data_IF_147158806041
#
_entry.id   IF_147158806041
#
_cell.length_a   1.000
_cell.length_b   1.000
_cell.length_c   1.000
_cell.angle_alpha   90.00
_cell.angle_beta   90.00
_cell.angle_gamma   90.00
#
_symmetry.space_group_name_H-M   'P 1'
#
loop_
_entity.id
_entity.type
_entity.pdbx_description
1 polymer ?
#
# COMPACT_ATOMS: atom_id res chain seq x y z
N UNK A 1 -1.47 -42.87 38.89
CA UNK A 1 -0.96 -43.60 37.34
C UNK A 1 -1.55 -42.42 36.22
N UNK A 2 -0.72 -41.53 35.99
CA UNK A 2 0.37 -41.98 35.03
C UNK A 2 0.48 -41.97 33.95
N UNK A 3 1.41 -41.20 32.69
CA UNK A 3 1.81 -41.09 31.61
C UNK A 3 1.81 -39.50 31.52
N UNK A 4 2.67 -38.42 31.30
CA UNK A 4 4.11 -38.40 31.21
C UNK A 4 4.25 -37.60 29.73
N UNK A 5 5.53 -36.65 29.69
CA UNK A 5 5.38 -35.81 29.34
C UNK A 5 6.07 -35.80 27.73
N UNK A 6 5.88 -35.08 26.88
CA UNK A 6 6.19 -34.97 25.73
C UNK A 6 6.61 -33.75 25.62
N UNK A 7 8.03 -33.89 25.96
CA UNK A 7 9.49 -32.90 25.56
C UNK A 7 10.00 -32.58 24.57
N UNK A 8 9.29 -31.95 23.25
CA UNK A 8 9.45 -31.35 22.03
C UNK A 8 11.00 -30.58 22.17
N UNK A 9 11.65 -30.69 21.92
CA UNK A 9 13.55 -30.07 21.73
C UNK A 9 13.03 -29.40 20.45
N UNK A 10 13.24 -27.93 21.36
CA UNK A 10 13.94 -26.16 20.13
C UNK A 10 15.08 -26.75 19.54
N UNK A 11 15.13 -26.71 17.92
CA UNK A 11 16.48 -26.33 17.36
C UNK A 11 16.64 -25.19 17.20
N UNK A 12 18.25 -24.78 17.81
CA UNK A 12 19.00 -23.89 18.02
C UNK A 12 19.23 -22.95 16.84
N UNK A 13 19.40 -21.53 16.35
CA UNK A 13 19.93 -20.63 15.64
C UNK A 13 21.11 -21.27 14.99
N UNK A 14 21.17 -21.06 13.71
CA UNK A 14 22.75 -20.41 13.39
C UNK A 14 22.30 -19.26 12.59
N UNK A 15 23.16 -18.02 13.09
CA UNK A 15 23.54 -17.08 12.63
C UNK A 15 24.13 -16.79 11.49
N UNK A 16 23.93 -16.30 10.21
CA UNK A 16 25.16 -16.58 9.23
C UNK A 16 24.92 -14.55 9.04
N UNK A 17 26.30 -14.29 9.89
CA UNK A 17 26.71 -12.96 9.04
C UNK A 17 27.52 -13.21 7.94
N UNK A 18 27.05 -12.47 7.21
CA UNK A 18 28.18 -11.90 5.84
C UNK A 18 28.40 -10.86 5.90
N UNK A 19 28.68 -10.17 5.50
CA UNK A 19 29.80 -9.09 5.95
C UNK A 19 30.62 -8.59 4.59
N UNK A 20 29.92 -7.80 3.64
CA UNK A 20 30.37 -7.42 2.37
C UNK A 20 30.69 -6.01 2.28
N UNK A 21 32.12 -6.03 2.63
CA UNK A 21 33.11 -5.33 2.10
C UNK A 21 32.63 -4.38 0.61
N UNK A 22 32.56 -2.97 0.83
CA UNK A 22 32.16 -1.84 -0.13
C UNK A 22 33.78 -1.02 0.16
N UNK A 23 34.32 -1.88 -1.18
CA UNK A 23 35.65 -1.35 -1.43
C UNK A 23 35.31 0.36 -2.14
N UNK A 24 35.72 1.21 -1.89
CA UNK A 24 36.27 2.53 -2.52
C UNK A 24 35.99 2.86 -4.09
N UNK A 25 35.46 3.77 -4.61
CA UNK A 25 35.78 4.38 -5.76
C UNK A 25 36.14 5.81 -5.93
N UNK A 26 37.61 6.12 -5.62
CA UNK A 26 38.03 7.25 -5.71
C UNK A 26 37.80 7.52 -7.87
N UNK A 27 37.50 8.61 -7.75
CA UNK A 27 38.24 9.60 -8.72
C UNK A 27 37.40 10.82 -8.92
N UNK A 28 37.64 11.75 -7.81
CA UNK A 28 38.16 13.46 -8.94
C UNK A 28 37.71 13.47 -10.66
N UNK A 29 36.60 13.85 -10.39
CA UNK A 29 36.27 14.83 -12.17
C UNK A 29 37.03 16.56 -11.81
N UNK A 30 37.85 17.03 -12.61
CA UNK A 30 38.71 18.20 -12.96
C UNK A 30 36.98 18.70 -13.67
N UNK A 31 36.86 20.73 -13.28
CA UNK A 31 36.38 20.55 -14.79
C UNK A 31 35.17 20.85 -15.37
N UNK A 32 34.26 22.14 -14.13
CA UNK A 32 33.19 23.31 -15.10
C UNK A 32 33.64 24.01 -15.91
N UNK A 33 33.84 23.48 -16.96
CA UNK A 33 33.62 24.23 -18.08
C UNK A 33 32.46 24.96 -18.10
N UNK A 34 32.23 26.79 -17.71
CA UNK A 34 31.10 27.52 -18.06
C UNK A 34 30.93 27.68 -19.62
N UNK A 35 29.68 27.03 -19.92
CA UNK A 35 29.89 26.83 -21.63
C UNK A 35 28.39 28.49 -21.02
N UNK A 36 28.57 29.67 -21.50
CA UNK A 36 27.65 30.71 -21.52
C UNK A 36 27.51 30.44 -22.88
N UNK A 37 26.00 30.00 -23.35
CA UNK A 37 25.18 30.21 -24.68
C UNK A 37 24.38 31.72 -24.43
N UNK A 38 24.84 32.50 -24.83
CA UNK A 38 23.98 33.23 -25.13
C UNK A 38 24.05 33.35 -26.65
N UNK A 39 22.92 32.99 -27.64
CA UNK A 39 22.61 33.28 -28.57
C UNK A 39 20.82 33.25 -29.40
N UNK A 40 19.84 33.26 -29.17
CA UNK A 40 20.16 34.31 -30.28
C UNK A 40 18.12 33.45 -31.01
N UNK A 41 17.33 34.15 -30.47
CA UNK A 41 16.14 33.26 -30.66
C UNK A 41 15.79 32.93 -32.01
N UNK A 42 14.70 31.71 -32.08
CA UNK A 42 14.14 31.35 -32.72
C UNK A 42 12.69 31.20 -32.07
N UNK A 43 11.44 32.22 -32.78
CA UNK A 43 10.26 31.50 -31.73
C UNK A 43 9.75 30.59 -33.03
N UNK A 44 9.85 29.49 -32.73
CA UNK A 44 8.88 28.51 -33.02
C UNK A 44 7.52 28.09 -31.78
N UNK A 45 6.26 29.33 -32.72
CA UNK A 45 4.87 28.45 -32.05
C UNK A 45 4.84 27.48 -32.74
N UNK A 46 5.01 25.90 -31.98
CA UNK A 46 4.60 24.91 -31.97
C UNK A 46 3.15 24.85 -31.68
N UNK A 47 2.51 25.28 -33.23
CA UNK A 47 0.95 24.81 -32.81
C UNK A 47 0.37 23.55 -31.81
N UNK A 48 0.17 23.75 -30.41
CA UNK A 48 0.51 22.85 -29.62
C UNK A 48 -1.66 22.11 -30.10
N UNK A 49 -1.07 20.74 -30.98
CA UNK A 49 -2.38 20.03 -30.89
C UNK A 49 -3.25 19.77 -29.81
N UNK A 50 -4.51 20.55 -29.59
CA UNK A 50 -5.32 20.59 -28.58
C UNK A 50 -6.26 19.59 -28.31
N UNK A 51 -5.53 18.61 -29.09
CA UNK A 51 -6.29 16.76 -28.85
C UNK A 51 -5.61 16.77 -27.75
N UNK A 52 -4.72 16.86 -26.74
CA UNK A 52 -3.92 16.17 -25.93
C UNK A 52 -4.56 17.14 -24.52
N UNK A 53 -5.44 17.85 -24.53
CA UNK A 53 -5.80 18.80 -23.09
C UNK A 53 -7.21 17.73 -23.25
N UNK A 54 -7.91 17.48 -24.36
CA UNK A 54 -9.09 16.75 -23.92
C UNK A 54 -9.24 15.40 -23.40
N UNK A 55 -8.16 14.59 -23.84
CA UNK A 55 -7.86 13.39 -23.62
C UNK A 55 -7.23 13.60 -21.98
N UNK A 56 -6.68 14.42 -21.31
CA UNK A 56 -6.25 14.64 -19.92
C UNK A 56 -7.71 15.02 -19.06
N UNK A 57 -8.01 15.88 -19.39
CA UNK A 57 -9.36 16.14 -18.40
C UNK A 57 -10.39 14.72 -18.69
N UNK A 58 -10.66 14.17 -19.90
CA UNK A 58 -11.20 13.11 -19.47
C UNK A 58 -10.77 11.58 -18.80
N UNK A 59 -9.40 11.79 -18.59
CA UNK A 59 -8.68 11.26 -17.54
C UNK A 59 -8.16 11.64 -16.57
N UNK A 60 -8.73 12.74 -15.82
CA UNK A 60 -8.38 12.95 -14.97
C UNK A 60 -10.42 13.11 -14.11
N UNK A 61 -11.17 13.43 -14.82
CA UNK A 61 -12.84 13.08 -14.41
C UNK A 61 -12.61 11.70 -14.12
N UNK A 62 -12.02 10.76 -15.47
CA UNK A 62 -12.45 9.18 -14.51
C UNK A 62 -12.05 9.24 -13.60
N UNK A 63 -10.93 9.67 -13.09
CA UNK A 63 -10.33 9.58 -11.92
C UNK A 63 -10.62 10.25 -10.71
N UNK A 64 -11.16 11.39 -10.92
CA UNK A 64 -12.19 11.46 -9.66
C UNK A 64 -13.07 11.23 -9.56
N UNK A 65 -13.83 10.62 -10.82
CA UNK A 65 -14.99 10.01 -10.58
C UNK A 65 -15.11 8.71 -9.96
N UNK A 66 -13.72 8.35 -9.87
CA UNK A 66 -13.10 6.61 -9.24
C UNK A 66 -12.97 6.79 -8.08
N UNK A 67 -12.62 8.35 -7.23
CA UNK A 67 -12.82 8.70 -6.11
C UNK A 67 -13.90 8.78 -5.40
N UNK A 68 -14.97 9.08 -5.81
CA UNK A 68 -15.84 9.30 -5.52
C UNK A 68 -16.99 8.01 -5.07
N UNK A 69 -16.08 6.67 -5.57
CA UNK A 69 -16.47 4.88 -5.03
C UNK A 69 -16.15 4.19 -3.90
N UNK A 70 -15.23 5.43 -3.30
CA UNK A 70 -14.52 4.82 -2.21
C UNK A 70 -14.44 6.01 -1.13
N UNK A 71 -15.06 5.74 0.06
CA UNK A 71 -14.79 6.54 1.55
C UNK A 71 -14.43 5.63 1.83
N UNK A 72 -13.56 6.46 2.53
CA UNK A 72 -12.45 5.77 4.20
C UNK A 72 -13.03 5.83 5.26
N UNK A 73 -13.12 4.71 5.86
CA UNK A 73 -13.77 4.81 6.93
C UNK A 73 -12.96 4.31 8.19
N UNK A 74 -11.73 3.68 8.14
CA UNK A 74 -10.93 3.57 9.26
C UNK A 74 -9.65 3.91 9.13
N UNK A 75 -8.97 4.28 10.05
CA UNK A 75 -7.55 4.62 9.74
C UNK A 75 -6.45 4.41 10.54
N UNK A 76 -5.35 3.26 10.89
CA UNK A 76 -4.32 3.45 11.97
C UNK A 76 -3.42 3.81 11.11
N UNK A 77 -2.25 4.28 11.55
CA UNK A 77 -0.60 4.35 11.94
C UNK A 77 -0.18 4.34 13.06
N UNK A 78 0.91 3.42 12.78
CA UNK A 78 1.46 2.95 13.59
C UNK A 78 3.07 3.93 14.11
N UNK A 79 4.28 4.28 15.21
CA UNK A 79 4.70 5.09 15.07
C UNK A 79 5.65 5.08 14.11
N UNK A 80 6.12 3.27 13.70
CA UNK A 80 7.18 3.10 12.80
C UNK A 80 6.07 3.38 11.49
N UNK A 81 5.65 3.83 10.95
CA UNK A 81 4.85 4.41 9.85
C UNK A 81 3.99 3.48 9.31
N UNK A 82 4.21 2.06 9.63
CA UNK A 82 2.85 0.96 9.24
C UNK A 82 1.47 1.59 9.10
N UNK A 83 0.78 0.89 7.65
CA UNK A 83 -0.42 1.86 7.81
C UNK A 83 -1.96 0.67 7.67
N UNK A 84 -2.71 1.10 8.52
CA UNK A 84 -4.07 0.29 7.66
C UNK A 84 -4.89 1.07 7.50
N UNK A 85 -5.35 0.56 6.51
CA UNK A 85 -6.69 2.03 5.73
C UNK A 85 -8.11 1.12 5.76
N UNK A 86 -8.86 1.14 5.90
CA UNK A 86 -10.37 0.61 5.98
C UNK A 86 -11.07 1.23 5.07
N UNK A 87 -11.75 0.74 3.87
CA UNK A 87 -12.46 1.92 3.02
C UNK A 87 -13.60 1.03 2.86
N UNK A 88 -14.71 1.58 2.40
CA UNK A 88 -16.17 1.28 2.20
C UNK A 88 -16.05 1.50 0.57
N UNK A 89 -16.84 0.46 -0.28
CA UNK A 89 -17.02 0.94 -1.46
C UNK A 89 -18.22 0.97 -1.13
N UNK A 90 -18.79 2.78 -2.01
CA UNK A 90 -19.86 3.20 -1.73
C UNK A 90 -20.80 2.80 -3.03
N UNK A 91 -20.23 2.00 -4.32
CA UNK A 91 -20.67 1.98 -5.91
C UNK A 91 -20.48 0.30 -6.23
N UNK A 92 -21.05 -0.40 -7.53
CA UNK A 92 -20.05 -1.52 -7.49
C UNK A 92 -18.67 -1.28 -8.54
N UNK A 93 -18.01 -1.82 -7.78
CA UNK A 93 -15.80 -1.46 -7.60
C UNK A 93 -15.45 -3.03 -8.44
N UNK A 94 -15.07 -2.90 -9.07
CA UNK A 94 -13.95 -3.83 -9.59
C UNK A 94 -12.91 -4.08 -9.26
N UNK A 95 -12.53 -5.29 -9.23
CA UNK A 95 -11.02 -5.37 -8.75
C UNK A 95 -9.89 -4.35 -8.94
N UNK A 96 -10.27 -3.98 -10.40
CA UNK A 96 -8.83 -3.42 -10.84
C UNK A 96 -9.15 -2.37 -10.32
N UNK A 97 -10.10 -1.78 -9.94
CA UNK A 97 -10.64 -0.23 -9.54
C UNK A 97 -9.81 -0.33 -8.19
N UNK A 98 -10.87 -1.45 -7.45
CA UNK A 98 -10.37 -1.31 -5.89
C UNK A 98 -8.58 -1.34 -5.38
N UNK A 99 -7.99 -2.31 -6.54
CA UNK A 99 -6.30 -2.49 -6.50
C UNK A 99 -5.55 -0.77 -7.15
N UNK A 100 -6.19 -0.40 -7.94
CA UNK A 100 -5.44 0.56 -8.68
C UNK A 100 -5.71 2.20 -7.43
N UNK A 101 -7.05 1.85 -6.82
CA UNK A 101 -7.28 2.91 -5.14
C UNK A 101 -6.10 2.57 -4.14
N UNK A 102 -5.68 1.20 -4.14
CA UNK A 102 -5.03 1.16 -2.88
C UNK A 102 -3.53 1.55 -3.41
N UNK A 103 -2.96 0.84 -4.62
CA UNK A 103 -1.88 1.66 -5.04
C UNK A 103 -1.45 2.74 -5.22
N UNK A 104 -2.67 3.82 -4.64
CA UNK A 104 -2.31 5.65 -4.70
C UNK A 104 -2.19 5.68 -3.41
N UNK A 105 -2.76 4.99 -2.58
CA UNK A 105 -1.82 5.44 -0.49
C UNK A 105 -0.75 5.33 -0.27
N UNK A 106 -0.65 6.31 0.44
CA UNK A 106 0.45 6.79 1.13
C UNK A 106 1.31 5.80 1.64
N UNK A 107 2.43 4.73 0.94
CA UNK A 107 2.59 4.24 1.43
C UNK A 107 4.64 4.55 1.67
N UNK A 108 5.07 3.94 3.07
CA UNK A 108 6.51 4.57 3.21
C UNK A 108 7.28 3.33 2.57
N UNK A 109 8.57 3.69 2.07
CA UNK A 109 8.93 2.51 1.87
C UNK A 109 10.30 1.83 3.32
N UNK A 110 10.28 0.50 3.20
CA UNK A 110 10.19 -0.54 4.28
C UNK A 110 9.49 -0.74 5.24
N UNK A 111 7.79 -0.07 4.89
CA UNK A 111 7.03 -0.02 6.11
C UNK A 111 5.57 -0.87 5.26
N UNK A 112 4.98 -1.52 6.04
CA UNK A 112 4.07 -2.01 5.46
C UNK A 112 2.88 -1.08 5.46
N UNK A 113 1.43 -1.45 4.50
CA UNK A 113 0.47 -0.64 4.17
C UNK A 113 -0.67 -1.59 3.65
N UNK A 114 -1.49 -1.66 4.60
CA UNK A 114 -2.84 -2.35 4.16
C UNK A 114 -3.94 -1.83 4.08
N UNK A 115 -4.88 -2.16 3.26
CA UNK A 115 -5.88 -1.75 3.12
C UNK A 115 -6.92 -2.56 2.51
N UNK A 116 -8.20 -2.55 3.48
CA UNK A 116 -9.54 -3.34 3.18
C UNK A 116 -10.42 -2.77 2.31
N UNK A 117 -11.58 -3.54 2.05
CA UNK A 117 -12.41 -3.01 0.94
C UNK A 117 -13.41 -3.58 1.71
N UNK A 118 -14.82 -2.69 2.22
CA UNK A 118 -15.49 -3.24 2.55
C UNK A 118 -16.74 -2.76 1.50
N UNK A 119 -18.27 -3.87 1.27
CA UNK A 119 -19.42 -3.59 0.61
C UNK A 119 -20.33 -2.28 1.12
N UNK A 120 -20.99 -1.67 0.48
CA UNK A 120 -22.24 -0.60 0.89
C UNK A 120 -23.01 -1.15 2.08
N UNK A 121 -22.44 -0.47 2.78
CA UNK A 121 -23.42 -0.56 4.36
C UNK A 121 -23.13 -1.98 5.12
N UNK A 122 -21.81 -2.20 5.33
CA UNK A 122 -20.92 -2.80 6.05
C UNK A 122 -20.90 -2.58 7.07
N UNK A 123 -20.46 -3.36 8.36
CA UNK A 123 -19.72 -2.96 9.46
C UNK A 123 -18.55 -2.40 9.56
N UNK A 124 -17.90 -1.40 9.77
CA UNK A 124 -16.55 -1.77 9.28
C UNK A 124 -16.04 -0.80 10.48
N UNK A 125 -14.99 -1.10 11.95
CA UNK A 125 -14.25 -0.89 13.17
C UNK A 125 -13.85 0.64 12.67
N UNK A 126 -14.48 1.71 11.99
CA UNK A 126 -14.03 2.60 12.10
C UNK A 126 -13.23 2.88 13.27
N UNK A 127 -13.58 3.46 14.58
CA UNK A 127 -13.21 3.72 15.91
C UNK A 127 -12.56 3.19 16.39
N UNK A 128 -12.64 1.16 16.23
CA UNK A 128 -11.33 0.50 17.14
C UNK A 128 -10.40 0.70 15.97
N UNK A 129 -10.31 1.03 14.77
CA UNK A 129 -8.93 0.94 13.83
C UNK A 129 -8.33 1.79 14.08
N UNK A 130 -8.69 3.62 14.70
CA UNK A 130 -8.23 4.63 14.47
C UNK A 130 -7.87 5.26 15.98
N UNK A 131 -8.64 4.34 16.96
CA UNK A 131 -7.91 4.54 18.71
C UNK A 131 -6.98 3.30 18.97
N UNK A 132 -7.07 2.33 17.86
CA UNK A 132 -5.66 1.27 17.72
C UNK A 132 -4.22 1.83 18.04
N UNK A 133 -3.74 1.08 19.35
CA UNK A 133 -2.30 1.88 20.09
C UNK A 133 -1.22 1.62 19.40
N UNK A 134 -1.23 0.13 18.50
CA UNK A 134 -0.41 -0.28 17.76
C UNK A 134 -0.75 -1.27 17.41
N UNK A 135 0.43 -2.07 15.87
CA UNK A 135 -0.13 -2.80 14.87
C UNK A 135 -0.89 -3.96 14.82
N UNK A 136 -1.04 -4.89 16.31
CA UNK A 136 -1.24 -6.35 16.79
C UNK A 136 -2.69 -5.77 17.15
N UNK A 137 -3.08 -4.78 17.86
CA UNK A 137 -4.14 -4.27 18.44
C UNK A 137 -5.23 -4.35 17.28
N UNK A 138 -4.53 -3.26 15.69
CA UNK A 138 -5.52 -2.74 15.02
C UNK A 138 -5.92 -4.36 14.27
N UNK A 139 -4.91 -5.46 14.05
CA UNK A 139 -4.75 -6.47 13.63
C UNK A 139 -6.05 -7.06 14.33
N UNK A 140 -6.13 -7.24 15.63
CA UNK A 140 -7.47 -7.75 16.60
C UNK A 140 -8.48 -6.86 16.74
N UNK A 141 -8.47 -5.75 16.24
CA UNK A 141 -9.78 -4.97 15.87
C UNK A 141 -10.44 -5.50 14.70
N UNK A 142 -9.22 -5.86 13.70
CA UNK A 142 -9.79 -6.30 12.04
C UNK A 142 -10.75 -7.87 12.32
N UNK A 143 -9.55 -8.93 13.01
CA UNK A 143 -9.78 -10.36 13.04
C UNK A 143 -10.96 -10.47 13.91
N UNK A 144 -10.44 -10.48 15.48
CA UNK A 144 -11.07 -10.86 16.25
C UNK A 144 -12.18 -10.28 16.94
N UNK A 145 -12.71 -9.28 16.05
CA UNK A 145 -13.94 -8.57 16.87
C UNK A 145 -15.52 -8.84 16.40
N UNK A 146 -16.30 -9.64 17.06
CA UNK A 146 -17.47 -9.74 16.60
C UNK A 146 -18.43 -8.80 16.13
N UNK A 147 -18.96 -9.02 14.82
CA UNK A 147 -20.16 -8.56 14.64
C UNK A 147 -19.44 -7.86 13.33
N UNK A 148 -18.35 -7.62 12.99
CA UNK A 148 -17.71 -7.17 11.91
C UNK A 148 -18.10 -7.79 10.15
N UNK A 149 -18.09 -7.09 9.73
CA UNK A 149 -18.69 -7.66 7.82
C UNK A 149 -17.12 -8.59 7.66
N UNK A 150 -17.19 -9.27 6.99
CA UNK A 150 -16.36 -9.25 5.83
C UNK A 150 -16.01 -8.54 4.50
N UNK A 151 -14.55 -8.05 4.54
CA UNK A 151 -13.82 -7.19 3.69
C UNK A 151 -14.23 -8.14 2.31
N UNK A 152 -14.45 -7.55 0.97
CA UNK A 152 -14.25 -8.08 -0.26
C UNK A 152 -12.77 -8.14 -0.69
N UNK A 153 -11.96 -7.40 -0.86
CA UNK A 153 -10.38 -7.30 -1.19
C UNK A 153 -9.99 -6.76 -0.11
N UNK A 154 -8.66 -7.62 -0.15
CA UNK A 154 -7.51 -6.47 0.75
C UNK A 154 -6.71 -6.58 0.13
N UNK A 155 -5.66 -5.40 0.03
CA UNK A 155 -4.45 -4.81 -0.37
C UNK A 155 -3.34 -4.86 0.49
N UNK A 156 -1.99 -5.76 0.48
CA UNK A 156 -1.07 -5.21 1.29
C UNK A 156 -0.03 -4.99 0.56
N UNK A 157 0.82 -3.73 0.71
CA UNK A 157 2.18 -3.53 0.46
C UNK A 157 2.96 -3.86 1.39
N UNK A 158 3.60 -4.72 1.58
CA UNK A 158 4.71 -5.34 2.29
C UNK A 158 6.44 -4.33 2.17
N UNK A 159 7.01 -4.82 3.34
CA UNK A 159 8.23 -3.67 3.58
C UNK A 159 9.15 -3.56 2.81
N UNK A 160 9.18 -4.89 2.56
CA UNK A 160 10.55 -5.07 1.21
C UNK A 160 9.94 -5.01 0.08
N UNK A 161 8.74 -4.23 -0.47
CA UNK A 161 8.40 -3.43 -1.58
C UNK A 161 7.42 -4.56 -2.16
N UNK A 162 7.32 -6.53 -2.05
CA UNK A 162 6.15 -6.74 -2.77
C UNK A 162 4.93 -6.61 -2.34
N UNK A 163 4.22 -6.66 -2.99
CA UNK A 163 2.33 -6.14 -3.28
C UNK A 163 1.53 -7.47 -3.32
N UNK A 164 0.48 -7.51 -2.51
CA UNK A 164 -0.46 -8.64 -2.42
C UNK A 164 -1.76 -7.72 -2.83
N UNK A 165 -2.93 -8.66 -3.63
CA UNK A 165 -3.40 -8.20 -4.01
C UNK A 165 -4.99 -9.46 -4.28
N UNK A 166 -6.21 -9.42 -3.21
CA UNK A 166 -6.92 -10.96 -3.09
C UNK A 166 -8.23 -10.05 -3.11
N UNK A 167 -9.19 -11.33 -3.75
CA UNK A 167 -10.70 -11.06 -3.84
C UNK A 167 -10.81 -12.03 -2.90
N UNK A 168 -11.75 -11.83 -1.67
CA UNK A 168 -11.73 -13.00 -0.31
C UNK A 168 -13.02 -13.83 -0.44
N UNK A 169 -14.00 -13.09 -1.41
CA UNK A 169 -14.93 -13.88 -2.03
C UNK A 169 -14.75 -15.11 -2.57
N UNK A 170 -13.83 -15.27 -3.66
CA UNK A 170 -13.11 -16.09 -4.04
C UNK A 170 -12.33 -17.47 -3.07
N UNK A 171 -12.59 -18.47 -3.26
CA UNK A 171 -11.66 -19.67 -2.74
C UNK A 171 -10.11 -19.50 -2.85
N UNK A 172 -9.30 -18.37 -1.94
CA UNK A 172 -7.66 -18.40 -2.08
C UNK A 172 -7.82 -18.33 -0.70
N UNK A 173 -7.12 -19.39 -0.25
CA UNK A 173 -6.06 -19.40 1.40
C UNK A 173 -5.30 -18.15 1.72
N UNK A 174 -5.44 -17.09 1.51
CA UNK A 174 -4.71 -15.89 1.68
C UNK A 174 -5.11 -15.16 2.70
N UNK A 175 -3.49 -15.52 3.97
CA UNK A 175 -4.08 -14.66 5.34
C UNK A 175 -4.59 -13.67 5.42
N UNK A 176 -4.64 -12.93 4.13
CA UNK A 176 -4.95 -11.62 4.15
C UNK A 176 -6.91 -11.37 4.36
N UNK A 177 -7.52 -12.27 4.40
CA UNK A 177 -8.88 -12.72 4.46
C UNK A 177 -9.32 -13.29 5.30
N UNK A 178 -10.84 -12.85 5.76
CA UNK A 178 -11.35 -13.59 6.93
C UNK A 178 -12.54 -14.10 6.67
#
# INVERSE_FOLDING_TARGET
MGNDEGCGKVKKNNIMTDSKKKKGFSSQLPGIVLFVIIFGGWYLIASYDDNDTAKRSVANARTEARSNNFREVGYFKAANKDRIISVEMIGSVTAAEAKAYAKRKMNTPGRMTAVYFYAPGSVIPADGLTLANNLYAANTVLYDMPGLSKWRYAYMNYGNGSEEFVDCRKPNNSGLCR
#
